data_IF_812139764577
#
_entry.id   IF_812139764577
#
_cell.length_a   1.000
_cell.length_b   1.000
_cell.length_c   1.000
_cell.angle_alpha   90.00
_cell.angle_beta   90.00
_cell.angle_gamma   90.00
#
_symmetry.space_group_name_H-M   'P 1'
#
loop_
_entity.id
_entity.type
_entity.pdbx_description
1 polymer ?
#
# COMPACT_ATOMS: atom_id res chain seq x y z
N UNK A 1 -16.40 35.76 -4.98
CA UNK A 1 -16.15 35.01 -6.21
C UNK A 1 -15.06 34.44 -6.39
N UNK A 2 -13.75 34.63 -5.17
CA UNK A 2 -13.09 33.56 -5.89
C UNK A 2 -13.11 31.85 -5.41
N UNK A 3 -13.81 31.53 -4.89
CA UNK A 3 -14.63 30.02 -4.57
C UNK A 3 -15.00 29.31 -5.77
N UNK A 4 -16.11 30.56 -6.67
CA UNK A 4 -16.41 29.61 -7.80
C UNK A 4 -15.61 29.69 -8.63
N UNK A 5 -14.20 30.52 -9.02
CA UNK A 5 -13.18 30.70 -10.40
C UNK A 5 -12.43 29.38 -9.85
N UNK A 6 -12.35 28.68 -8.61
CA UNK A 6 -11.60 27.58 -8.23
C UNK A 6 -12.51 26.29 -9.06
N UNK A 7 -13.76 26.22 -8.55
CA UNK A 7 -14.53 25.24 -8.49
C UNK A 7 -14.97 25.48 -9.87
N UNK A 8 -14.54 25.88 -11.16
CA UNK A 8 -14.16 25.95 -12.45
C UNK A 8 -13.10 25.47 -13.23
N UNK A 9 -12.35 25.51 -12.66
CA UNK A 9 -11.09 25.31 -13.09
C UNK A 9 -10.83 23.93 -12.72
N UNK A 10 -11.17 23.06 -11.42
CA UNK A 10 -11.13 21.89 -11.53
C UNK A 10 -12.15 21.03 -12.31
N UNK A 11 -13.19 21.77 -13.06
CA UNK A 11 -14.50 20.90 -13.63
C UNK A 11 -13.63 20.77 -15.27
N UNK A 12 -12.87 21.83 -15.61
CA UNK A 12 -12.37 21.77 -16.88
C UNK A 12 -11.24 20.78 -17.18
N UNK A 13 -10.31 20.96 -15.77
CA UNK A 13 -9.18 19.82 -15.88
C UNK A 13 -9.08 18.52 -15.76
N UNK A 14 -11.10 18.19 -15.02
CA UNK A 14 -11.84 16.55 -15.06
C UNK A 14 -12.24 16.53 -16.54
N UNK A 15 -12.55 17.78 -16.89
CA UNK A 15 -12.79 17.10 -18.50
C UNK A 15 -12.22 16.70 -18.90
N UNK A 16 -10.81 17.51 -19.24
CA UNK A 16 -9.94 17.53 -20.60
C UNK A 16 -9.28 15.78 -19.51
N UNK A 17 -8.80 15.32 -18.77
CA UNK A 17 -8.69 13.78 -18.17
C UNK A 17 -9.97 12.83 -18.59
N UNK A 18 -10.80 12.95 -18.63
CA UNK A 18 -11.56 11.99 -18.78
C UNK A 18 -11.94 12.17 -20.62
N UNK A 19 -11.54 13.44 -21.34
CA UNK A 19 -11.57 13.49 -23.05
C UNK A 19 -9.93 12.64 -23.12
N UNK A 20 -9.38 12.78 -22.98
CA UNK A 20 -7.86 12.09 -22.85
C UNK A 20 -8.26 10.86 -22.54
N UNK A 21 -8.25 10.05 -21.77
CA UNK A 21 -8.52 8.33 -21.06
C UNK A 21 -9.33 8.14 -22.13
N UNK A 22 -11.00 9.29 -22.96
CA UNK A 22 -11.77 8.53 -24.24
C UNK A 22 -11.18 8.26 -25.29
N UNK A 23 -10.00 9.32 -25.77
CA UNK A 23 -8.97 9.43 -26.65
C UNK A 23 -8.40 8.28 -26.40
N UNK A 24 -7.83 7.98 -25.98
CA UNK A 24 -6.55 6.55 -25.52
C UNK A 24 -7.26 5.41 -25.53
N UNK A 25 -8.84 5.38 -25.09
CA UNK A 25 -9.58 3.75 -25.33
C UNK A 25 -9.76 3.81 -26.72
N UNK A 26 -10.20 4.75 -27.50
CA UNK A 26 -10.28 4.76 -29.00
C UNK A 26 -9.38 4.35 -30.15
N UNK A 27 -7.79 5.10 -29.49
CA UNK A 27 -7.02 4.88 -30.26
C UNK A 27 -6.59 3.37 -29.97
N UNK A 28 -6.80 2.67 -28.93
CA UNK A 28 -6.71 1.02 -28.58
C UNK A 28 -7.56 0.38 -29.28
N UNK A 29 -8.78 0.48 -29.05
CA UNK A 29 -9.67 0.04 -29.86
C UNK A 29 -9.23 -0.05 -31.45
N UNK A 30 -8.72 1.16 -31.88
CA UNK A 30 -8.67 1.15 -33.52
C UNK A 30 -7.62 -0.23 -33.63
N UNK A 31 -6.68 0.05 -32.73
CA UNK A 31 -5.39 -0.48 -32.82
C UNK A 31 -5.84 -2.35 -32.84
N UNK A 32 -6.34 -2.60 -31.86
CA UNK A 32 -7.15 -3.85 -31.91
C UNK A 32 -7.60 -4.51 -33.27
N UNK A 33 -8.82 -3.42 -33.48
CA UNK A 33 -8.95 -3.59 -35.03
C UNK A 33 -8.28 -3.66 -36.19
N UNK A 34 -7.21 -2.84 -35.98
CA UNK A 34 -6.30 -2.91 -37.10
C UNK A 34 -5.54 -4.33 -36.84
N UNK A 35 -5.16 -4.76 -35.91
CA UNK A 35 -4.53 -5.89 -35.52
C UNK A 35 -5.04 -7.30 -36.18
N UNK A 36 -6.91 -7.29 -35.40
CA UNK A 36 -7.48 -8.60 -36.05
C UNK A 36 -7.58 -8.52 -37.66
N UNK A 37 -7.35 -7.41 -38.09
CA UNK A 37 -7.34 -7.55 -39.83
C UNK A 37 -6.70 -7.73 -40.43
N UNK A 38 -5.40 -7.52 -40.19
CA UNK A 38 -3.95 -7.80 -40.15
C UNK A 38 -3.37 -9.12 -39.63
N UNK A 39 -4.15 -10.06 -39.11
CA UNK A 39 -4.04 -11.10 -38.89
C UNK A 39 -2.77 -11.70 -38.04
N UNK A 40 -2.23 -10.52 -36.75
CA UNK A 40 -0.65 -10.93 -36.49
C UNK A 40 -1.47 -10.79 -35.10
N UNK A 41 -0.92 -12.22 -34.85
CA UNK A 41 -1.45 -12.68 -33.24
C UNK A 41 -0.64 -11.52 -32.16
N UNK A 42 0.76 -11.69 -32.20
CA UNK A 42 1.26 -10.86 -31.28
C UNK A 42 1.02 -9.18 -31.08
N UNK A 43 0.23 -8.87 -32.08
CA UNK A 43 -0.34 -7.70 -32.08
C UNK A 43 -1.52 -7.41 -31.50
N UNK A 44 -2.07 -8.57 -31.53
CA UNK A 44 -3.53 -8.90 -30.76
C UNK A 44 -3.40 -8.75 -29.26
N UNK A 45 -2.24 -9.76 -28.99
CA UNK A 45 -1.25 -9.66 -27.30
C UNK A 45 -1.64 -8.76 -26.80
N UNK A 46 -0.49 -7.88 -27.60
CA UNK A 46 -0.23 -6.22 -26.56
C UNK A 46 -1.23 -5.26 -27.14
N UNK A 47 -2.00 -5.65 -27.76
CA UNK A 47 -3.38 -4.47 -27.71
C UNK A 47 -4.34 -4.83 -26.60
N UNK A 48 -4.43 -6.07 -25.99
CA UNK A 48 -5.51 -6.36 -25.41
C UNK A 48 -4.37 -6.12 -23.97
N UNK A 49 -3.43 -6.22 -23.77
CA UNK A 49 -2.87 -5.89 -22.98
C UNK A 49 -2.56 -4.10 -22.20
N UNK A 50 -2.42 -3.60 -23.43
CA UNK A 50 -2.46 -2.48 -23.85
C UNK A 50 -3.96 -1.26 -22.56
N UNK A 51 -5.16 -1.88 -23.58
CA UNK A 51 -6.50 -2.29 -22.99
C UNK A 51 -6.85 -2.19 -21.36
N UNK A 52 -5.87 -3.25 -21.13
CA UNK A 52 -6.04 -3.99 -19.87
C UNK A 52 -5.07 -2.69 -18.88
N UNK A 53 -4.17 -2.45 -19.31
CA UNK A 53 -3.94 -1.19 -18.64
C UNK A 53 -4.04 0.42 -18.39
N UNK A 54 -4.85 0.35 -19.60
CA UNK A 54 -5.47 2.00 -19.93
C UNK A 54 -6.65 1.88 -18.92
N UNK A 55 -7.04 0.62 -18.88
CA UNK A 55 -8.33 0.95 -17.75
C UNK A 55 -8.05 0.81 -16.33
N UNK A 56 -6.89 -0.17 -15.85
CA UNK A 56 -6.62 0.42 -14.80
C UNK A 56 -6.35 1.79 -14.43
N UNK A 57 -4.90 2.29 -15.28
CA UNK A 57 -4.59 3.56 -14.74
C UNK A 57 -6.16 4.59 -15.35
N UNK A 58 -7.00 4.38 -15.69
CA UNK A 58 -8.14 4.92 -15.61
C UNK A 58 -9.19 4.84 -14.34
N UNK A 59 -8.91 3.76 -13.93
CA UNK A 59 -9.54 3.58 -12.62
C UNK A 59 -8.95 3.86 -11.62
N UNK A 60 -7.58 4.09 -11.43
CA UNK A 60 -6.86 4.33 -10.37
C UNK A 60 -6.86 6.07 -10.38
N UNK A 61 -7.33 6.49 -11.21
CA UNK A 61 -7.06 8.23 -11.91
C UNK A 61 -8.70 8.46 -11.18
N UNK A 62 -9.84 7.83 -11.50
CA UNK A 62 -11.18 7.83 -11.02
C UNK A 62 -10.83 7.99 -9.62
N UNK A 63 -10.44 6.72 -9.15
CA UNK A 63 -10.47 6.93 -7.51
C UNK A 63 -9.58 7.60 -6.56
N UNK A 64 -8.28 8.08 -7.34
CA UNK A 64 -7.67 9.31 -6.93
C UNK A 64 -8.34 10.69 -6.56
N UNK A 65 -9.23 10.96 -7.93
CA UNK A 65 -10.12 12.20 -8.00
C UNK A 65 -11.00 12.37 -7.10
N UNK A 66 -11.70 10.96 -7.08
CA UNK A 66 -12.73 10.69 -5.85
C UNK A 66 -12.70 10.33 -4.85
N UNK A 67 -10.89 10.00 -4.15
CA UNK A 67 -10.72 10.21 -3.28
C UNK A 67 -10.14 11.95 -2.92
N UNK A 68 -9.65 13.10 -3.30
CA UNK A 68 -9.06 14.23 -3.12
C UNK A 68 -10.76 14.71 -3.32
N UNK A 69 -11.81 14.70 -3.91
CA UNK A 69 -13.04 15.46 -3.48
C UNK A 69 -13.92 14.87 -2.39
N UNK A 70 -13.24 13.82 -1.42
CA UNK A 70 -13.65 13.56 -0.22
C UNK A 70 -13.80 14.29 0.79
N UNK A 71 -14.75 15.14 1.25
CA UNK A 71 -14.94 15.43 2.39
C UNK A 71 -15.80 14.87 3.40
N UNK A 72 -14.93 14.35 4.53
CA UNK A 72 -15.43 13.82 5.91
C UNK A 72 -17.30 14.76 5.88
N UNK A 73 -18.28 13.96 5.84
CA UNK A 73 -19.27 15.20 6.82
C UNK A 73 -19.24 15.65 8.30
N UNK A 74 -19.35 17.03 8.41
CA UNK A 74 -19.43 17.66 9.39
C UNK A 74 -19.68 17.53 9.86
N UNK A 75 -20.18 17.16 11.26
CA UNK A 75 -21.06 17.30 12.08
C UNK A 75 -21.42 18.70 11.79
N UNK A 76 -22.74 19.00 12.07
CA UNK A 76 -23.50 20.02 12.13
C UNK A 76 -22.90 20.93 13.66
N UNK A 77 -22.35 20.82 14.63
CA UNK A 77 -21.90 21.43 15.66
C UNK A 77 -20.50 21.36 15.79
N UNK A 78 -19.86 21.66 14.56
CA UNK A 78 -18.50 22.27 14.40
C UNK A 78 -17.51 22.54 15.54
N UNK A 79 -17.03 21.59 16.16
CA UNK A 79 -16.52 21.27 17.08
C UNK A 79 -16.14 19.79 18.24
N UNK A 80 -15.55 19.11 17.46
CA UNK A 80 -14.61 17.71 17.83
C UNK A 80 -14.02 18.38 18.71
N UNK A 81 -14.17 18.03 20.20
CA UNK A 81 -13.53 18.36 20.94
C UNK A 81 -12.55 17.56 21.18
N UNK A 82 -11.18 17.40 21.27
CA UNK A 82 -9.87 16.71 21.26
C UNK A 82 -10.05 16.07 22.21
N UNK A 83 -10.70 14.19 21.83
CA UNK A 83 -10.24 13.18 23.06
C UNK A 83 -9.10 12.76 23.35
N UNK A 84 -8.90 13.63 24.38
CA UNK A 84 -7.32 13.04 24.90
C UNK A 84 -6.79 11.65 24.27
N UNK A 85 -6.42 11.16 23.02
CA UNK A 85 -6.11 9.86 23.05
C UNK A 85 -4.87 9.51 24.26
N UNK A 86 -5.36 8.23 24.34
CA UNK A 86 -3.98 7.43 25.46
C UNK A 86 -3.51 6.46 24.53
N UNK A 87 -2.18 7.16 24.95
CA UNK A 87 -0.86 5.63 23.96
C UNK A 87 -1.73 3.82 24.32
N UNK A 88 -1.67 3.39 23.80
CA UNK A 88 -2.14 1.90 23.84
C UNK A 88 -3.78 1.34 23.37
N UNK A 89 -4.29 2.55 23.45
CA UNK A 89 -5.79 2.62 23.08
C UNK A 89 -5.87 2.34 21.59
N UNK A 90 -6.91 1.98 21.26
CA UNK A 90 -7.32 2.15 19.86
C UNK A 90 -8.69 2.79 19.42
N UNK A 91 -8.37 3.52 17.82
CA UNK A 91 -9.06 4.40 17.29
C UNK A 91 -9.66 3.31 16.09
N UNK A 92 -10.99 3.25 16.09
CA UNK A 92 -11.56 2.19 14.91
C UNK A 92 -12.62 2.83 14.27
N UNK A 93 -12.99 2.67 13.31
CA UNK A 93 -14.05 2.91 12.36
C UNK A 93 -14.49 1.73 12.20
N UNK A 94 -15.82 1.23 12.22
CA UNK A 94 -16.63 0.35 11.66
C UNK A 94 -17.66 0.59 11.18
N UNK A 95 -18.25 -0.10 9.66
CA UNK A 95 -19.37 -0.20 9.40
C UNK A 95 -19.73 -1.56 8.33
N UNK A 96 -20.95 -2.00 8.75
CA UNK A 96 -21.44 -2.98 8.31
C UNK A 96 -23.14 -2.86 7.53
N UNK A 97 -23.13 -3.03 6.23
CA UNK A 97 -24.17 -3.09 5.64
C UNK A 97 -24.46 -3.90 4.90
N UNK A 98 -25.63 -4.11 4.22
CA UNK A 98 -25.92 -5.57 3.53
C UNK A 98 -25.24 -6.47 2.95
N UNK A 99 -24.07 -5.42 2.18
CA UNK A 99 -23.01 -6.24 0.89
C UNK A 99 -21.81 -5.20 1.02
N UNK A 100 -21.27 -4.64 1.59
CA UNK A 100 -20.40 -3.67 2.35
C UNK A 100 -19.83 -4.20 3.93
N UNK A 101 -19.03 -4.09 3.82
CA UNK A 101 -18.02 -4.12 5.26
C UNK A 101 -17.00 -3.40 5.07
N UNK A 102 -16.53 -2.01 6.21
CA UNK A 102 -15.38 -1.97 6.29
C UNK A 102 -14.96 -1.42 8.11
N UNK A 103 -13.69 -2.24 8.16
CA UNK A 103 -13.17 -2.20 9.35
C UNK A 103 -11.60 -1.55 9.61
N UNK A 104 -11.37 -0.18 10.18
CA UNK A 104 -10.41 -0.19 10.08
C UNK A 104 -10.04 0.08 12.11
N UNK A 105 -8.88 -0.45 12.60
CA UNK A 105 -8.60 -0.75 13.89
C UNK A 105 -6.73 -0.28 14.06
N UNK A 106 -6.78 1.10 14.47
CA UNK A 106 -5.10 1.59 14.59
C UNK A 106 -5.25 1.67 16.28
N UNK A 107 -4.00 1.11 16.46
CA UNK A 107 -3.54 1.50 18.33
C UNK A 107 -3.06 2.92 18.35
N UNK A 108 -3.41 3.62 19.10
CA UNK A 108 -2.64 4.91 19.26
C UNK A 108 -1.31 4.99 19.87
N UNK A 109 -0.23 5.35 19.28
CA UNK A 109 1.16 5.53 19.30
C UNK A 109 1.42 6.30 20.71
N UNK A 110 2.77 5.75 21.35
CA UNK A 110 3.23 7.16 22.40
C UNK A 110 3.29 8.28 21.81
N UNK A 111 3.23 9.18 22.26
CA UNK A 111 3.33 10.87 21.82
C UNK A 111 4.89 11.27 20.75
N UNK A 112 5.27 11.03 21.15
CA UNK A 112 7.07 11.35 20.97
C UNK A 112 6.89 10.41 19.13
N UNK A 113 5.97 9.63 19.13
CA UNK A 113 6.49 8.65 17.43
C UNK A 113 4.97 9.07 16.83
N UNK A 114 4.32 9.61 17.86
CA UNK A 114 2.71 9.57 17.23
C UNK A 114 2.34 10.27 15.75
N UNK A 115 2.88 11.45 15.62
CA UNK A 115 2.69 11.96 14.14
C UNK A 115 3.55 11.13 13.26
N UNK A 116 4.82 10.84 13.42
CA UNK A 116 5.23 10.09 12.16
C UNK A 116 4.34 8.22 11.87
N UNK A 117 4.08 7.88 12.95
CA UNK A 117 2.91 6.37 13.14
C UNK A 117 1.99 6.70 12.04
N UNK A 118 1.27 8.30 12.35
CA UNK A 118 -0.18 8.68 11.62
C UNK A 118 0.30 9.04 10.09
N UNK A 119 1.34 9.47 10.01
CA UNK A 119 1.73 10.10 8.76
C UNK A 119 2.16 8.21 7.74
N UNK A 120 2.70 7.48 8.39
CA UNK A 120 2.66 6.29 8.29
C UNK A 120 1.57 5.43 7.41
N UNK A 121 0.59 5.38 8.51
CA UNK A 121 -0.67 5.32 8.58
C UNK A 121 -1.73 5.36 7.27
N UNK A 122 -1.65 6.96 7.19
CA UNK A 122 -2.18 7.53 6.18
C UNK A 122 -1.60 7.42 4.53
N UNK A 123 -0.28 7.24 5.02
CA UNK A 123 0.75 6.92 3.36
C UNK A 123 -0.01 5.34 3.32
N UNK A 124 0.08 4.47 3.84
CA UNK A 124 -0.21 2.80 3.82
C UNK A 124 -1.31 2.80 3.58
N UNK A 125 -3.03 3.60 3.90
CA UNK A 125 -4.02 3.74 3.59
C UNK A 125 -4.18 4.09 2.18
N UNK A 126 -3.99 5.03 1.54
CA UNK A 126 -3.81 5.74 0.50
C UNK A 126 -3.11 7.09 0.34
N UNK A 127 -2.64 7.48 1.40
CA UNK A 127 -1.96 9.06 1.30
C UNK A 127 -2.65 9.86 0.64
N UNK A 128 -3.82 10.20 1.09
CA UNK A 128 -4.53 11.27 0.37
C UNK A 128 -4.98 12.37 1.45
N UNK A 129 -5.51 11.92 2.81
CA UNK A 129 -6.13 12.41 3.62
C UNK A 129 -5.09 13.95 3.53
N UNK A 130 -5.60 14.81 3.79
CA UNK A 130 -5.10 16.36 3.73
C UNK A 130 -5.74 16.75 5.09
N UNK A 131 -6.02 16.43 6.20
CA UNK A 131 -5.80 16.69 7.46
C UNK A 131 -4.64 17.10 8.78
N UNK A 132 -5.30 16.98 9.46
CA UNK A 132 -4.15 16.99 10.79
C UNK A 132 -3.33 15.40 11.08
N UNK A 133 -2.57 15.43 10.88
CA UNK A 133 -1.64 13.86 10.65
C UNK A 133 -1.60 13.34 12.25
N UNK A 134 -1.85 14.23 13.25
CA UNK A 134 -1.79 13.85 14.69
C UNK A 134 -2.90 13.45 14.98
N UNK A 135 -3.86 12.97 14.23
CA UNK A 135 -5.51 13.38 14.73
C UNK A 135 -6.08 11.73 13.62
N UNK A 136 -5.70 10.68 14.40
CA UNK A 136 -5.39 9.31 14.04
C UNK A 136 -7.14 8.66 14.28
N UNK A 137 -8.01 9.37 14.83
CA UNK A 137 -9.22 9.27 14.65
C UNK A 137 -10.17 9.94 13.55
N UNK A 138 -9.59 11.10 12.86
CA UNK A 138 -9.80 11.50 11.87
C UNK A 138 -9.61 10.52 10.39
N UNK A 139 -7.97 10.38 10.62
CA UNK A 139 -7.28 9.72 9.71
C UNK A 139 -7.93 8.23 9.37
N UNK A 140 -8.33 7.40 10.50
CA UNK A 140 -9.41 6.19 11.04
C UNK A 140 -10.63 6.34 9.85
N UNK A 141 -11.44 7.57 10.44
CA UNK A 141 -12.59 7.83 9.80
C UNK A 141 -12.62 8.57 8.22
N UNK A 142 -12.01 9.02 8.21
CA UNK A 142 -11.30 9.24 6.36
C UNK A 142 -11.42 8.45 5.40
N UNK A 143 -10.44 7.23 5.58
CA UNK A 143 -10.27 6.20 4.93
C UNK A 143 -11.77 5.28 5.29
N UNK A 144 -12.18 5.09 6.15
CA UNK A 144 -13.24 4.21 6.50
C UNK A 144 -13.91 4.56 5.85
N UNK A 145 -14.73 5.72 5.51
CA UNK A 145 -15.89 6.55 5.25
C UNK A 145 -15.55 6.13 3.42
N UNK A 146 -14.16 6.40 2.82
CA UNK A 146 -13.32 6.24 1.59
C UNK A 146 -13.33 5.15 1.02
N UNK A 147 -13.52 4.17 1.67
CA UNK A 147 -13.38 2.51 1.76
C UNK A 147 -15.40 2.25 1.73
N UNK A 148 -16.08 2.82 2.48
CA UNK A 148 -17.58 2.42 2.35
C UNK A 148 -18.04 2.54 0.62
N UNK A 149 -17.86 4.26 0.15
CA UNK A 149 -18.10 4.61 -0.62
C UNK A 149 -16.99 4.39 -1.84
N UNK A 150 -16.24 3.51 -1.92
CA UNK A 150 -15.65 2.90 -2.97
C UNK A 150 -16.72 1.39 -2.92
N UNK A 151 -16.90 0.95 -1.82
CA UNK A 151 -17.37 -0.34 -2.39
C UNK A 151 -19.05 -0.54 -2.75
N UNK A 152 -19.98 0.31 -1.87
CA UNK A 152 -20.79 0.87 -2.51
C UNK A 152 -21.21 0.96 -3.86
N UNK A 153 -19.92 1.73 -4.30
CA UNK A 153 -20.46 2.43 -5.88
C UNK A 153 -20.23 1.32 -6.90
N UNK A 154 -19.22 0.03 -6.60
CA UNK A 154 -19.29 -1.20 -7.19
C UNK A 154 -19.97 -2.46 -6.44
N UNK A 155 -20.69 -2.47 -5.79
CA UNK A 155 -21.96 -3.06 -5.06
C UNK A 155 -23.12 -2.42 -6.11
N UNK A 156 -23.38 -1.34 -6.43
CA UNK A 156 -24.43 -0.68 -7.51
C UNK A 156 -23.96 -1.11 -8.95
N UNK A 157 -23.01 -2.04 -9.29
CA UNK A 157 -22.80 -1.88 -10.86
C UNK A 157 -22.75 -3.61 -10.69
N UNK A 158 -23.55 -4.17 -9.91
CA UNK A 158 -23.93 -5.53 -10.15
C UNK A 158 -22.52 -6.69 -9.87
N UNK A 159 -22.44 -6.58 -8.65
CA UNK A 159 -21.36 -8.11 -8.01
C UNK A 159 -22.18 -9.07 -7.97
N UNK A 160 -21.56 -10.05 -8.00
CA UNK A 160 -22.21 -11.58 -8.27
C UNK A 160 -23.05 -11.68 -6.64
N UNK A 161 -24.02 -11.96 -6.12
CA UNK A 161 -25.02 -12.02 -4.95
C UNK A 161 -24.13 -12.60 -3.90
N UNK A 162 -23.37 -13.47 -4.46
CA UNK A 162 -22.38 -14.06 -3.24
C UNK A 162 -21.34 -13.25 -3.09
N UNK A 163 -20.91 -12.50 -3.58
CA UNK A 163 -19.73 -11.47 -3.21
C UNK A 163 -20.12 -10.46 -1.72
N UNK A 164 -18.94 -10.65 -0.82
CA UNK A 164 -19.13 -9.87 0.03
C UNK A 164 -18.65 -8.91 0.03
N UNK A 165 -18.26 -7.85 -0.42
CA UNK A 165 -17.30 -6.56 -0.18
C UNK A 165 -16.60 -6.35 0.89
N UNK A 166 -15.27 -6.09 0.88
CA UNK A 166 -14.88 -5.65 2.38
C UNK A 166 -13.44 -5.06 2.43
N UNK A 167 -13.60 -4.16 3.71
CA UNK A 167 -12.71 -3.61 3.52
C UNK A 167 -11.48 -3.92 4.99
N UNK A 168 -10.50 -4.40 5.71
CA UNK A 168 -10.37 -4.65 6.89
C UNK A 168 -8.75 -3.88 6.80
N UNK A 169 -8.45 -3.39 7.77
CA UNK A 169 -7.44 -2.59 8.34
C UNK A 169 -7.25 -2.55 9.64
N UNK A 170 -5.85 -3.40 9.98
CA UNK A 170 -5.65 -3.33 11.57
C UNK A 170 -4.10 -2.78 11.59
N UNK A 171 -3.90 -2.30 12.55
CA UNK A 171 -2.66 -1.39 12.99
C UNK A 171 -2.08 -1.58 14.59
N UNK A 172 -1.31 -2.91 14.41
CA UNK A 172 -1.00 -2.97 16.13
C UNK A 172 0.39 -2.66 15.98
N UNK A 173 0.95 -2.49 17.82
CA UNK A 173 2.34 -2.42 17.85
C UNK A 173 2.73 -3.86 18.19
N UNK A 174 4.25 -4.17 17.64
CA UNK A 174 4.46 -5.50 17.21
C UNK A 174 5.93 -5.58 17.73
N UNK A 175 6.17 -4.78 18.15
CA UNK A 175 7.68 -4.52 18.57
C UNK A 175 7.93 -3.57 18.91
N UNK A 176 8.85 -3.21 20.46
CA UNK A 176 9.54 -2.12 21.43
C UNK A 176 10.62 -2.46 22.22
N UNK A 177 11.58 -1.37 22.33
CA UNK A 177 12.47 -1.50 23.06
C UNK A 177 12.77 -0.06 23.59
N UNK A 178 13.80 0.29 24.44
CA UNK A 178 13.92 1.38 25.19
C UNK A 178 14.36 2.82 23.75
N UNK A 179 14.87 1.98 22.41
CA UNK A 179 15.26 3.20 21.37
C UNK A 179 13.98 2.95 20.68
N UNK A 180 13.25 1.81 20.19
CA UNK A 180 12.11 1.95 19.19
C UNK A 180 10.95 1.05 18.99
N UNK A 181 9.95 1.56 18.12
CA UNK A 181 9.43 1.20 18.28
C UNK A 181 8.89 0.78 16.77
N UNK A 182 7.66 -0.71 16.71
CA UNK A 182 7.58 -1.23 15.55
C UNK A 182 6.41 -0.62 15.47
N UNK A 183 5.24 -1.12 14.92
CA UNK A 183 4.25 -1.07 14.18
C UNK A 183 3.92 -1.65 12.85
N UNK A 184 3.08 -2.93 12.77
CA UNK A 184 2.50 -3.88 12.02
C UNK A 184 1.04 -3.66 11.09
N UNK A 185 0.89 -2.96 9.75
CA UNK A 185 -0.42 -3.16 9.57
C UNK A 185 -0.85 -3.96 8.70
N UNK A 186 -1.99 -5.03 8.71
CA UNK A 186 -2.62 -5.82 7.87
C UNK A 186 -3.65 -4.83 7.36
N UNK A 187 -3.73 -4.82 5.71
CA UNK A 187 -4.64 -4.53 5.11
C UNK A 187 -5.34 -6.27 4.13
N UNK A 188 -6.66 -6.13 4.15
CA UNK A 188 -7.28 -7.07 3.34
C UNK A 188 -8.14 -6.69 2.31
N UNK A 189 -8.46 -6.70 1.46
CA UNK A 189 -9.43 -5.72 0.44
C UNK A 189 -10.09 -6.86 -0.24
N UNK A 190 -11.37 -6.90 -0.36
CA UNK A 190 -12.31 -7.84 -1.29
C UNK A 190 -12.93 -7.09 -2.11
N UNK A 191 -13.17 -6.32 -3.23
CA UNK A 191 -13.58 -6.10 -4.21
C UNK A 191 -14.42 -7.04 -5.43
N UNK A 192 -14.78 -7.70 -4.51
CA UNK A 192 -16.00 -9.03 -5.50
C UNK A 192 -15.37 -9.48 -6.52
N UNK A 193 -13.30 -9.18 -6.99
CA UNK A 193 -13.24 -9.97 -8.07
C UNK A 193 -12.36 -11.09 -7.94
N UNK A 194 -11.99 -12.15 -8.87
CA UNK A 194 -11.57 -13.38 -8.29
C UNK A 194 -10.75 -14.13 -7.05
N UNK A 195 -10.17 -12.49 -6.23
CA UNK A 195 -9.36 -13.44 -4.73
C UNK A 195 -9.67 -11.97 -4.44
N UNK A 196 -9.43 -11.94 -2.96
CA UNK A 196 -9.21 -10.42 -2.01
C UNK A 196 -7.82 -10.24 -2.31
N UNK A 197 -7.50 -9.09 -2.00
CA UNK A 197 -6.08 -8.49 -2.14
C UNK A 197 -5.39 -8.52 -0.66
N UNK A 198 -3.92 -8.75 -0.15
CA UNK A 198 -3.74 -8.49 1.34
C UNK A 198 -2.29 -8.16 1.16
N UNK A 199 -2.36 -7.65 2.51
CA UNK A 199 -0.84 -6.14 2.44
C UNK A 199 -0.47 -6.56 3.79
N UNK A 200 0.84 -6.82 3.94
CA UNK A 200 1.53 -6.80 5.18
C UNK A 200 2.37 -5.71 5.20
N UNK A 201 2.25 -4.87 6.06
CA UNK A 201 3.67 -3.84 6.18
C UNK A 201 3.77 -3.72 7.58
N UNK A 202 5.18 -2.87 7.88
CA UNK A 202 5.50 -3.01 9.19
C UNK A 202 6.82 -1.48 8.84
N UNK A 203 6.96 -0.22 10.22
CA UNK A 203 7.34 0.22 10.25
C UNK A 203 7.86 0.71 11.64
N UNK A 204 9.32 0.51 11.73
CA UNK A 204 10.14 0.85 12.32
C UNK A 204 10.56 2.17 13.04
N UNK A 205 10.32 3.03 14.12
CA UNK A 205 10.56 4.60 14.71
C UNK A 205 11.19 4.28 15.52
N UNK A 206 12.31 5.26 15.79
CA UNK A 206 13.65 5.72 16.85
C UNK A 206 12.50 6.65 17.57
N UNK A 207 12.22 5.85 19.14
CA UNK A 207 11.77 6.63 20.35
C UNK A 207 12.48 8.33 20.33
N UNK A 208 13.29 8.47 19.73
CA UNK A 208 14.29 9.75 20.46
C UNK A 208 14.05 11.11 19.09
N UNK A 209 13.61 10.56 18.14
CA UNK A 209 13.46 11.28 17.34
C UNK A 209 11.95 11.30 16.52
N UNK A 210 11.17 10.34 16.36
CA UNK A 210 10.05 10.22 15.43
C UNK A 210 10.51 9.28 14.25
N UNK A 211 12.13 9.39 13.80
CA UNK A 211 12.28 8.91 12.38
C UNK A 211 11.63 7.23 11.95
N UNK A 212 11.09 7.41 11.15
CA UNK A 212 11.02 5.70 10.44
C UNK A 212 12.18 5.72 9.39
N UNK A 213 12.68 3.87 9.92
CA UNK A 213 13.49 3.68 9.52
C UNK A 213 13.20 3.30 7.91
N UNK A 214 14.22 3.11 7.05
CA UNK A 214 13.83 3.08 5.32
C UNK A 214 15.15 2.11 4.77
N UNK A 215 15.21 2.17 3.73
CA UNK A 215 16.25 1.31 3.19
C UNK A 215 17.89 2.35 3.09
N UNK A 216 17.74 4.03 3.56
CA UNK A 216 18.65 4.52 4.12
C UNK A 216 19.72 4.13 5.06
N UNK A 217 19.10 2.72 5.91
CA UNK A 217 19.55 2.46 7.21
C UNK A 217 21.03 1.13 6.72
N UNK A 218 20.39 0.99 4.99
CA UNK A 218 21.89 0.24 4.44
C UNK A 218 22.94 1.19 4.41
N UNK A 219 24.12 0.66 4.41
CA UNK A 219 25.28 1.28 4.13
C UNK A 219 25.46 1.18 2.47
N UNK A 220 26.34 2.06 2.05
CA UNK A 220 26.23 2.95 0.33
C UNK A 220 27.23 0.94 -0.03
N UNK A 221 27.99 0.47 0.53
CA UNK A 221 28.77 -0.78 0.70
C UNK A 221 28.23 -1.44 0.89
N UNK A 222 26.98 -1.71 1.69
CA UNK A 222 26.11 -3.01 2.46
C UNK A 222 25.00 -3.28 1.39
N UNK A 223 24.66 -2.59 0.30
CA UNK A 223 23.70 -3.24 -0.79
C UNK A 223 23.92 -3.80 -1.12
N UNK A 224 24.88 -4.54 -1.97
CA UNK A 224 24.99 -5.81 -2.60
C UNK A 224 24.99 -6.73 -1.50
N UNK A 225 25.23 -6.62 -0.04
CA UNK A 225 25.27 -8.11 0.49
C UNK A 225 23.49 -7.76 1.18
N UNK A 226 23.28 -6.89 1.29
CA UNK A 226 21.66 -7.03 1.65
C UNK A 226 20.65 -7.71 0.50
N UNK A 227 21.13 -7.68 -0.81
CA UNK A 227 20.54 -8.03 -1.93
C UNK A 227 20.83 -9.82 -2.19
N UNK A 228 22.08 -9.48 -1.90
CA UNK A 228 22.18 -11.29 -1.79
C UNK A 228 21.60 -11.96 -0.76
N UNK A 229 21.33 -11.36 0.66
CA UNK A 229 20.17 -12.20 1.55
C UNK A 229 19.14 -12.05 1.41
N UNK A 230 18.12 -10.69 0.64
CA UNK A 230 17.08 -11.02 0.13
C UNK A 230 16.63 -11.93 -0.69
N UNK A 231 18.24 -12.20 -1.78
CA UNK A 231 18.14 -13.53 -2.79
C UNK A 231 18.28 -14.42 -2.09
N UNK A 232 18.71 -14.78 -0.67
CA UNK A 232 18.75 -16.18 0.01
C UNK A 232 17.39 -16.48 0.70
N UNK A 233 17.10 -15.27 1.13
CA UNK A 233 15.21 -15.46 1.69
C UNK A 233 14.32 -15.72 0.46
N UNK A 234 14.49 -15.82 -0.28
CA UNK A 234 13.79 -15.60 -1.76
C UNK A 234 13.89 -16.91 -1.85
N UNK A 235 14.90 -17.84 -2.19
CA UNK A 235 15.25 -19.30 -2.60
C UNK A 235 14.57 -20.07 -1.24
N UNK A 236 14.73 -19.46 -0.06
CA UNK A 236 14.31 -20.56 1.29
C UNK A 236 12.64 -20.66 1.05
N UNK A 237 12.10 -19.11 0.79
CA UNK A 237 10.68 -19.40 0.94
C UNK A 237 9.96 -19.90 -0.58
N UNK A 238 11.00 -20.14 -1.24
CA UNK A 238 10.36 -20.86 -2.70
C UNK A 238 10.79 -22.63 -2.63
N UNK A 239 10.98 -22.37 -1.20
CA UNK A 239 11.93 -24.20 -1.75
C UNK A 239 13.13 -24.78 -2.45
N UNK A 240 13.87 -22.95 -3.22
CA UNK A 240 14.90 -23.36 -4.47
C UNK A 240 16.04 -23.08 -3.98
N UNK A 241 16.89 -23.99 -4.98
CA UNK A 241 18.73 -24.24 -4.52
C UNK A 241 19.36 -23.09 -5.61
N UNK A 242 18.71 -22.89 -6.39
CA UNK A 242 19.87 -22.51 -7.93
C UNK A 242 19.07 -21.41 -8.15
N UNK A 243 19.47 -19.95 -8.57
CA UNK A 243 18.97 -18.62 -9.21
C UNK A 243 18.21 -19.06 -10.48
N UNK A 244 18.43 -20.16 -11.38
CA UNK A 244 17.80 -20.35 -12.70
C UNK A 244 16.56 -20.78 -11.66
N UNK A 245 16.21 -21.42 -11.02
CA UNK A 245 14.97 -22.03 -10.06
C UNK A 245 14.17 -20.72 -9.81
N UNK A 246 14.56 -20.13 -8.75
CA UNK A 246 14.17 -18.91 -8.45
C UNK A 246 13.56 -17.97 -9.42
N UNK A 247 14.58 -17.76 -11.10
CA UNK A 247 13.97 -17.31 -11.60
C UNK A 247 12.80 -17.19 -12.68
N UNK A 248 11.88 -19.09 -12.34
CA UNK A 248 10.72 -19.30 -12.49
C UNK A 248 10.00 -19.06 -11.47
N UNK A 249 10.24 -18.67 -10.26
CA UNK A 249 8.80 -18.39 -9.34
C UNK A 249 8.68 -16.73 -9.45
N UNK A 250 9.66 -16.53 -10.22
CA UNK A 250 9.80 -14.62 -9.96
C UNK A 250 8.75 -14.05 -11.72
N UNK A 251 8.10 -12.56 -11.23
CA UNK A 251 7.10 -12.21 -12.72
C UNK A 251 8.58 -10.43 -12.32
N UNK A 252 9.04 -10.12 -13.78
CA UNK A 252 9.34 -8.81 -13.77
C UNK A 252 10.45 -8.77 -13.65
N UNK A 253 11.48 -9.49 -13.28
CA UNK A 253 13.13 -9.71 -12.79
C UNK A 253 13.52 -10.03 -14.09
N UNK A 254 14.67 -9.58 -15.07
CA UNK A 254 15.49 -9.80 -16.34
C UNK A 254 16.50 -10.81 -15.60
N UNK A 255 17.17 -11.22 -14.42
CA UNK A 255 18.07 -12.19 -13.27
C UNK A 255 18.00 -12.10 -12.67
N UNK A 256 18.61 -12.97 -11.49
CA UNK A 256 18.98 -13.25 -10.01
C UNK A 256 19.74 -12.01 -9.09
N UNK A 257 20.68 -11.79 -10.19
CA UNK A 257 21.09 -9.96 -9.77
C UNK A 257 20.43 -8.81 -9.81
N UNK A 258 19.27 -9.17 -10.69
CA UNK A 258 18.72 -8.23 -10.88
C UNK A 258 17.30 -7.50 -10.34
N UNK A 259 17.16 -8.46 -9.08
CA UNK A 259 16.51 -8.60 -8.00
C UNK A 259 16.07 -7.38 -7.52
N UNK A 260 15.21 -6.68 -7.42
CA UNK A 260 14.93 -5.43 -6.66
C UNK A 260 14.68 -5.80 -5.34
N UNK A 261 15.16 -4.33 -4.37
CA UNK A 261 14.58 -4.66 -3.08
C UNK A 261 13.36 -4.47 -3.05
N UNK A 262 12.37 -5.17 -1.86
CA UNK A 262 10.86 -4.51 -1.73
C UNK A 262 11.03 -2.85 -1.76
N UNK A 263 9.50 -2.75 -1.82
CA UNK A 263 9.09 -1.29 -1.57
C UNK A 263 8.87 -1.26 -0.56
N UNK A 264 8.28 -1.74 0.39
CA UNK A 264 7.94 -1.60 1.93
C UNK A 264 9.72 -1.62 2.59
N UNK A 265 10.39 -0.67 2.74
CA UNK A 265 11.20 -1.41 3.95
C UNK A 265 11.36 -1.93 4.80
N UNK A 266 12.51 -2.51 5.16
CA UNK A 266 12.35 -3.51 6.83
C UNK A 266 12.48 -2.94 7.59
N UNK A 267 11.56 -3.60 8.36
CA UNK A 267 10.81 -3.28 9.95
C UNK A 267 11.69 -3.88 10.85
N UNK A 268 11.81 -4.10 12.51
CA UNK A 268 12.30 -4.82 12.86
C UNK A 268 11.37 -5.31 13.95
N UNK A 269 11.61 -6.85 14.12
CA UNK A 269 10.79 -7.32 15.43
C UNK A 269 11.98 -8.35 16.38
N UNK A 270 11.40 -9.04 17.67
CA UNK A 270 12.43 -9.36 18.31
C UNK A 270 13.28 -10.60 17.65
N UNK A 271 13.05 -10.79 16.07
CA UNK A 271 13.84 -11.77 16.10
C UNK A 271 15.17 -11.23 15.03
N UNK A 272 14.58 -10.59 14.02
CA UNK A 272 15.73 -9.40 13.28
C UNK A 272 14.62 -8.37 12.28
N UNK A 273 15.30 -7.97 11.27
CA UNK A 273 14.36 -7.43 10.35
C UNK A 273 13.81 -8.07 9.35
N UNK A 274 12.40 -8.34 9.23
CA UNK A 274 11.55 -8.62 8.02
C UNK A 274 11.63 -7.82 6.62
N UNK A 275 11.53 -8.65 5.74
CA UNK A 275 12.13 -8.28 4.74
C UNK A 275 11.14 -8.62 3.96
N UNK A 276 9.71 -8.14 3.21
CA UNK A 276 8.97 -9.03 2.37
C UNK A 276 8.58 -7.80 1.22
N UNK A 277 7.95 -9.13 0.24
CA UNK A 277 7.45 -8.10 -0.85
C UNK A 277 6.23 -8.65 -0.79
N UNK A 278 5.58 -7.44 -1.36
CA UNK A 278 3.89 -7.64 -1.04
C UNK A 278 3.38 -8.75 -2.75
N UNK A 279 2.19 -9.28 -2.28
CA UNK A 279 1.32 -9.74 -3.57
C UNK A 279 1.89 -9.34 -4.45
N UNK A 280 1.61 -9.67 -5.84
CA UNK A 280 1.95 -9.06 -7.53
C UNK A 280 3.30 -8.23 -7.11
N UNK A 281 4.05 -7.99 -6.16
CA UNK A 281 5.53 -7.03 -6.55
C UNK A 281 6.48 -7.97 -7.20
N UNK A 282 6.73 -9.04 -7.18
CA UNK A 282 7.54 -9.85 -7.17
C UNK A 282 7.41 -11.23 -8.02
N UNK A 283 6.09 -11.63 -7.71
CA UNK A 283 5.66 -13.25 -8.53
C UNK A 283 4.12 -13.06 -8.33
N UNK A 284 3.72 -14.29 -9.12
CA UNK A 284 2.06 -14.38 -9.15
C UNK A 284 1.54 -14.00 -7.58
N UNK A 285 0.02 -14.04 -7.65
CA UNK A 285 -0.63 -13.88 -6.80
C UNK A 285 -0.43 -14.92 -5.73
N UNK A 286 -0.68 -16.51 -6.44
CA UNK A 286 -0.74 -17.49 -5.84
C UNK A 286 0.72 -17.58 -4.84
N UNK A 287 1.67 -16.75 -5.06
CA UNK A 287 3.23 -17.18 -3.84
C UNK A 287 3.11 -16.32 -3.07
N UNK A 288 2.03 -15.74 -2.91
CA UNK A 288 1.73 -15.22 -1.72
C UNK A 288 2.54 -13.77 -1.39
N UNK A 289 3.18 -13.04 -0.24
CA UNK A 289 3.68 -12.46 0.08
C UNK A 289 5.42 -12.49 0.47
N UNK A 290 6.00 -12.97 -0.56
CA UNK A 290 7.74 -13.55 -0.30
C UNK A 290 8.38 -12.70 0.43
N UNK A 291 9.14 -13.38 1.37
CA UNK A 291 10.02 -12.78 2.61
C UNK A 291 10.36 -14.01 3.86
N UNK A 292 11.30 -12.70 4.64
CA UNK A 292 11.76 -13.92 5.09
C UNK A 292 12.15 -12.88 6.74
N UNK A 293 12.49 -13.19 8.17
CA UNK A 293 13.15 -12.40 9.00
C UNK A 293 14.45 -13.01 9.08
N UNK A 294 15.43 -11.59 8.67
CA UNK A 294 17.13 -11.53 8.60
C UNK A 294 17.36 -11.26 10.32
N UNK A 295 18.15 -12.27 10.60
CA UNK A 295 18.88 -12.16 11.94
C UNK A 295 19.62 -10.56 12.44
N UNK A 296 19.25 -10.38 13.29
CA UNK A 296 20.37 -9.14 13.52
C UNK A 296 21.65 -8.79 13.53
N UNK A 297 22.58 -10.19 13.64
CA UNK A 297 23.62 -10.86 13.77
C UNK A 297 24.28 -10.73 11.93
N UNK A 298 22.71 -11.09 10.94
CA UNK A 298 23.36 -11.34 10.15
C UNK A 298 23.13 -9.69 9.09
N UNK A 299 22.15 -8.99 9.72
CA UNK A 299 22.01 -7.70 9.45
C UNK A 299 23.60 -6.69 9.51
N UNK A 300 23.37 -6.66 10.74
CA UNK A 300 24.99 -5.78 11.41
C UNK A 300 26.00 -5.20 10.73
N UNK A 301 26.58 -6.03 9.49
CA UNK A 301 27.60 -5.60 8.93
C UNK A 301 27.22 -4.74 7.73
N UNK A 302 25.86 -4.69 7.56
CA UNK A 302 25.33 -3.90 5.66
C UNK A 302 24.75 -2.54 6.62
N UNK A 303 24.52 -2.35 7.94
CA UNK A 303 23.53 -1.22 8.34
C UNK A 303 24.72 0.20 8.75
N UNK A 304 24.07 0.83 8.67
CA UNK A 304 24.86 2.82 8.73
C UNK A 304 24.85 2.20 11.11
N UNK A 305 26.02 3.11 11.01
CA UNK A 305 26.20 3.28 12.48
C UNK A 305 25.22 3.59 13.32
N UNK A 306 24.14 4.35 12.99
CA UNK A 306 23.12 4.98 13.63
C UNK A 306 21.66 3.96 13.78
N UNK A 307 21.40 2.86 13.29
CA UNK A 307 20.73 1.80 13.31
C UNK A 307 21.46 1.08 13.68
N UNK A 308 23.22 0.65 14.13
CA UNK A 308 23.78 -0.22 14.93
C UNK A 308 23.13 -0.58 16.25
N UNK A 309 23.23 1.69 16.55
CA UNK A 309 23.12 1.42 18.24
C UNK A 309 21.55 1.02 18.53
N UNK A 310 20.49 0.81 17.38
CA UNK A 310 19.16 0.84 17.78
C UNK A 310 18.99 -0.62 18.02
N UNK A 311 19.65 -1.85 17.54
CA UNK A 311 19.63 -2.95 17.47
C UNK A 311 20.35 -3.13 18.43
N UNK A 312 21.34 -2.33 19.36
CA UNK A 312 22.12 -2.78 20.79
C UNK A 312 21.03 -2.79 21.84
N UNK A 313 20.44 -4.12 22.83
CA UNK A 313 19.70 -3.79 23.67
C UNK A 313 20.44 -3.46 25.12
#
# INVERSE_FOLDING_TARGET
>A
MAVIATMNESKDVMGIAVLGACVMFLVQVAHVVTSVIVKRGWCIAGSVFGIAVSLFVSLCSVVALAAGQYRPPVNANGAVEPTELVAGDSVTFSFAGSDVTSDIVAMVPEKNVRRAVSEWLDESLGGTFDGDKEDMGAIVGYYGNMYVDTLNSISSQGVPDYAELSYYARMDKIYETDKVVTYGLTIDIDMGGAHPLSKELGATFSKADGKRLAWDMVSKDGTTGVKNLVKGTLKDYFNVKSDAELMKCLQGVKNANSIPLPKTPPYMTEEGFVIIYQQYEISAYAAGMPGDTIPYKTMKPYLIDEVLKLTEK
#
